data_IF_930895265279
#
_entry.id   IF_930895265279
#
_cell.length_a   1.000
_cell.length_b   1.000
_cell.length_c   1.000
_cell.angle_alpha   90.00
_cell.angle_beta   90.00
_cell.angle_gamma   90.00
#
_symmetry.space_group_name_H-M   'P 1'
#
loop_
_entity.id
_entity.type
_entity.pdbx_description
1 polymer ?
#
# COMPACT_ATOMS: atom_id res chain seq x y z
N UNK A 1 -17.34 15.91 11.30
CA UNK A 1 -15.85 16.13 10.71
C UNK A 1 -15.96 16.58 8.93
N UNK A 2 -14.56 17.13 8.72
CA UNK A 2 -14.52 17.09 7.48
C UNK A 2 -13.82 16.13 6.41
N UNK A 3 -14.95 15.85 5.01
CA UNK A 3 -13.97 14.45 4.36
C UNK A 3 -12.61 14.82 3.83
N UNK A 4 -12.14 13.69 4.10
CA UNK A 4 -10.95 13.16 3.46
C UNK A 4 -10.31 13.86 1.96
N UNK A 5 -9.29 14.29 1.47
CA UNK A 5 -8.88 14.37 0.31
C UNK A 5 -7.47 13.52 -0.04
N UNK A 6 -6.99 13.36 -1.14
CA UNK A 6 -6.19 12.95 -1.41
C UNK A 6 -4.95 13.54 -1.38
N UNK A 7 -3.39 13.35 -1.00
CA UNK A 7 -2.55 14.15 -1.78
C UNK A 7 -2.34 14.86 -2.90
N UNK A 8 -2.19 15.74 -3.22
CA UNK A 8 -2.01 16.05 -5.13
C UNK A 8 -0.35 15.74 -5.43
N UNK A 9 0.77 15.41 -4.15
CA UNK A 9 1.70 15.57 -4.56
C UNK A 9 2.07 14.89 -3.28
N UNK A 10 3.40 14.34 -3.79
CA UNK A 10 4.32 13.46 -2.80
C UNK A 10 4.25 13.97 -1.39
N UNK A 11 4.45 13.24 -0.15
CA UNK A 11 4.31 13.90 0.86
C UNK A 11 6.00 14.03 0.90
N UNK A 12 6.06 15.46 1.63
CA UNK A 12 7.67 16.07 2.06
C UNK A 12 8.61 15.50 3.48
N UNK A 13 7.45 14.92 4.15
CA UNK A 13 7.52 14.22 5.25
C UNK A 13 7.36 13.02 6.10
N UNK A 14 7.58 12.33 6.67
CA UNK A 14 6.94 11.13 7.27
C UNK A 14 6.10 11.38 7.99
N UNK A 15 5.55 12.67 8.82
CA UNK A 15 5.01 13.06 9.77
C UNK A 15 3.23 13.38 8.60
N UNK A 16 3.76 14.08 7.32
CA UNK A 16 2.69 14.17 6.44
C UNK A 16 1.88 13.11 6.03
N UNK A 17 3.05 12.14 5.66
CA UNK A 17 2.20 10.66 5.15
C UNK A 17 1.93 9.90 6.29
N UNK A 18 2.41 9.95 7.59
CA UNK A 18 1.44 9.41 8.24
C UNK A 18 0.09 9.96 8.90
N UNK A 19 0.27 11.01 9.01
CA UNK A 19 -1.05 12.06 9.28
C UNK A 19 -2.01 11.93 8.07
N UNK A 20 -1.59 11.71 6.57
CA UNK A 20 -2.83 11.70 5.70
C UNK A 20 -3.12 9.81 5.76
N UNK A 21 -2.64 9.11 6.49
CA UNK A 21 -2.97 7.72 6.15
C UNK A 21 -4.11 7.45 7.42
N UNK A 22 -3.56 8.31 8.33
CA UNK A 22 -4.46 8.33 9.72
C UNK A 22 -5.73 8.54 9.39
N UNK A 23 -6.17 9.54 8.58
CA UNK A 23 -7.34 9.88 7.95
C UNK A 23 -8.51 8.99 6.65
N UNK A 24 -7.53 7.83 6.55
CA UNK A 24 -8.21 7.05 5.87
C UNK A 24 -8.72 5.67 6.64
N UNK A 25 -8.43 6.13 8.08
CA UNK A 25 -8.62 5.25 8.98
C UNK A 25 -10.49 4.95 9.45
N UNK A 26 -10.64 3.64 9.25
CA UNK A 26 -12.36 3.35 9.38
C UNK A 26 -13.45 3.57 8.33
N UNK A 27 -12.96 4.07 7.03
CA UNK A 27 -13.30 4.18 6.11
C UNK A 27 -13.19 2.48 5.17
N UNK A 28 -14.28 2.55 4.77
CA UNK A 28 -14.56 1.49 3.80
C UNK A 28 -13.92 1.55 2.38
N UNK A 29 -13.10 0.62 1.55
CA UNK A 29 -12.40 0.48 0.38
C UNK A 29 -13.43 1.73 -0.76
N UNK A 30 -14.65 1.34 -0.50
CA UNK A 30 -15.55 1.70 -1.44
C UNK A 30 -15.56 2.85 -1.11
N UNK A 31 -15.67 3.55 0.01
CA UNK A 31 -16.06 5.25 0.16
C UNK A 31 -14.74 5.94 -0.68
N UNK A 32 -13.31 5.04 0.18
CA UNK A 32 -12.70 5.83 -0.33
C UNK A 32 -12.34 5.96 -1.86
N UNK A 33 -12.51 5.03 -2.64
CA UNK A 33 -12.27 4.43 -4.00
C UNK A 33 -13.50 6.06 -4.67
N UNK A 34 -14.62 5.96 -4.04
CA UNK A 34 -15.88 7.18 -4.93
C UNK A 34 -15.18 8.11 -5.16
N UNK A 35 -14.65 8.97 -2.99
CA UNK A 35 -14.34 10.04 -3.27
C UNK A 35 -13.05 10.62 -3.90
N UNK A 36 -12.72 9.42 -4.90
CA UNK A 36 -11.45 9.42 -5.99
C UNK A 36 -11.97 9.51 -7.38
N UNK A 37 -13.10 9.04 -7.66
CA UNK A 37 -13.76 8.56 -9.02
C UNK A 37 -13.13 7.09 -8.92
N UNK A 38 -12.39 6.30 -8.51
CA UNK A 38 -11.66 4.93 -8.96
C UNK A 38 -12.97 4.25 -8.76
N UNK A 39 -13.85 2.86 -9.85
CA UNK A 39 -14.25 1.79 -9.69
C UNK A 39 -14.01 0.78 -9.19
N UNK A 40 -14.80 0.47 -7.76
CA UNK A 40 -14.20 -1.09 -6.90
C UNK A 40 -14.71 -2.06 -7.88
N UNK A 41 -14.01 -3.15 -8.25
CA UNK A 41 -14.41 -4.35 -8.53
C UNK A 41 -14.88 -5.03 -7.92
N UNK A 42 -15.17 -5.94 -7.71
CA UNK A 42 -16.46 -7.09 -7.20
C UNK A 42 -15.20 -7.89 -6.28
N UNK A 43 -14.37 -8.26 -6.98
CA UNK A 43 -12.97 -8.82 -5.89
C UNK A 43 -11.89 -9.01 -6.76
N UNK A 44 -10.70 -9.34 -6.05
CA UNK A 44 -9.38 -8.66 -6.41
C UNK A 44 -8.76 -10.38 -7.27
N UNK A 45 -9.55 -10.90 -7.74
CA UNK A 45 -9.10 -11.86 -8.74
C UNK A 45 -8.15 -12.00 -9.89
N UNK A 46 -8.87 -10.77 -10.24
CA UNK A 46 -8.36 -10.27 -11.70
C UNK A 46 -7.26 -9.00 -11.14
N UNK A 47 -7.64 -8.43 -10.67
CA UNK A 47 -6.78 -6.85 -9.75
C UNK A 47 -5.95 -6.66 -8.63
N UNK A 48 -5.62 -8.07 -8.20
CA UNK A 48 -4.57 -8.60 -7.35
C UNK A 48 -3.99 -6.80 -6.54
N UNK A 49 -3.78 -6.16 -7.55
CA UNK A 49 -2.93 -5.01 -6.87
C UNK A 49 -4.08 -3.26 -6.96
N UNK A 50 -5.36 -3.69 -6.94
CA UNK A 50 -6.14 -2.39 -6.66
C UNK A 50 -6.37 -1.86 -5.77
N UNK A 51 -6.12 -2.69 -4.21
CA UNK A 51 -5.96 -1.62 -2.94
C UNK A 51 -4.98 -0.76 -2.63
N UNK A 52 -3.68 -1.34 -3.49
CA UNK A 52 -2.32 -0.42 -3.53
C UNK A 52 -2.50 0.65 -4.25
N UNK A 53 -2.94 0.51 -5.96
CA UNK A 53 -3.05 1.47 -6.40
C UNK A 53 -4.32 2.54 -5.61
N UNK A 54 -5.00 2.17 -5.10
CA UNK A 54 -6.35 3.01 -4.32
C UNK A 54 -5.57 4.11 -3.55
N UNK A 55 -4.86 3.07 -2.89
CA UNK A 55 -4.06 3.68 -0.98
C UNK A 55 -3.16 4.80 -1.99
N UNK A 56 -2.12 4.43 -3.00
CA UNK A 56 -1.28 5.31 -3.85
C UNK A 56 -1.70 6.52 -4.23
N UNK A 57 -3.28 6.47 -4.70
CA UNK A 57 -3.36 7.92 -4.80
C UNK A 57 -4.13 8.75 -3.96
N UNK A 58 -4.39 8.29 -2.99
CA UNK A 58 -4.80 8.84 -1.30
C UNK A 58 -3.61 9.46 -0.81
N UNK A 59 -2.41 8.68 -0.84
CA UNK A 59 -1.21 8.95 0.02
C UNK A 59 -0.29 9.96 -1.05
N UNK A 60 -0.71 10.04 -2.43
CA UNK A 60 0.39 11.05 -3.49
C UNK A 60 1.69 10.26 -3.97
N UNK A 61 1.54 8.99 -3.49
CA UNK A 61 3.04 7.87 -4.17
C UNK A 61 3.00 8.35 -5.34
N UNK A 62 4.35 8.15 -5.68
CA UNK A 62 5.08 8.75 -7.18
C UNK A 62 5.59 7.89 -7.93
N UNK A 63 5.90 6.46 -7.28
CA UNK A 63 6.78 5.58 -8.07
C UNK A 63 6.10 4.60 -9.13
N UNK A 64 4.46 5.09 -9.76
CA UNK A 64 4.48 4.05 -10.78
C UNK A 64 5.15 2.83 -10.60
N UNK A 65 5.12 2.19 -11.93
CA UNK A 65 5.46 0.54 -11.46
C UNK A 65 7.35 0.74 -11.81
N UNK A 66 7.83 1.46 -11.44
CA UNK A 66 9.21 1.19 -11.26
C UNK A 66 9.58 0.88 -9.95
N UNK A 67 10.77 0.19 -9.92
CA UNK A 67 11.70 -0.73 -8.85
C UNK A 67 12.00 0.32 -7.64
N UNK A 68 11.55 1.36 -7.26
CA UNK A 68 11.63 2.07 -6.32
C UNK A 68 10.44 1.71 -5.06
N UNK A 69 11.16 3.00 -3.96
CA UNK A 69 9.66 2.69 -2.85
C UNK A 69 8.89 3.81 -3.72
N UNK A 70 7.58 3.40 -2.72
CA UNK A 70 6.64 3.99 -2.93
C UNK A 70 6.53 5.36 -2.78
N UNK A 71 7.44 5.82 -1.80
CA UNK A 71 7.85 7.19 -1.24
C UNK A 71 9.51 7.66 -1.16
N UNK A 72 9.77 7.31 -2.80
CA UNK A 72 11.22 7.03 -2.71
C UNK A 72 12.37 8.56 -2.29
N UNK A 73 11.54 9.43 -2.25
CA UNK A 73 12.64 11.08 -1.30
C UNK A 73 12.11 10.42 0.20
N UNK A 74 11.22 9.76 0.95
CA UNK A 74 11.32 9.56 2.17
C UNK A 74 11.60 8.28 2.31
N UNK A 75 11.91 7.38 1.14
CA UNK A 75 12.22 5.78 1.35
C UNK A 75 11.56 4.93 2.29
N UNK A 76 9.96 4.98 2.14
CA UNK A 76 9.57 4.69 2.55
C UNK A 76 8.70 3.82 1.50
N UNK A 77 8.39 2.44 1.82
CA UNK A 77 7.48 1.58 1.07
C UNK A 77 6.07 1.46 1.85
N UNK A 78 4.84 1.52 0.88
CA UNK A 78 3.71 1.61 1.30
C UNK A 78 3.67 -0.73 1.14
N UNK A 79 3.12 -0.85 2.40
CA UNK A 79 2.48 -2.49 1.91
C UNK A 79 0.91 -2.59 2.70
N UNK A 80 0.08 -2.97 2.40
CA UNK A 80 -0.96 -3.78 2.69
C UNK A 80 -1.47 -4.87 3.50
N UNK A 81 -2.14 -5.50 4.49
CA UNK A 81 -1.65 -6.40 5.40
C UNK A 81 -2.89 -6.62 5.22
N UNK A 82 -3.96 -7.89 4.40
CA UNK A 82 -5.17 -7.93 4.91
C UNK A 82 -5.46 -8.90 6.45
N UNK A 83 -6.44 -8.67 7.08
CA UNK A 83 -6.53 -8.87 8.45
C UNK A 83 -7.75 -9.61 8.29
N UNK A 84 -7.89 -10.33 10.06
CA UNK A 84 -9.33 -10.74 10.17
C UNK A 84 -9.90 -9.79 11.12
N UNK A 85 -11.34 -9.93 11.96
CA UNK A 85 -11.82 -9.38 12.52
C UNK A 85 -11.29 -9.29 14.08
N UNK A 86 -9.90 -10.06 14.44
CA UNK A 86 -8.89 -9.59 15.32
C UNK A 86 -7.91 -9.06 15.20
N UNK A 87 -7.74 -8.95 14.24
CA UNK A 87 -6.32 -7.86 13.37
C UNK A 87 -5.22 -8.56 13.17
N UNK A 88 -5.92 -10.53 12.96
CA UNK A 88 -4.40 -11.04 12.85
C UNK A 88 -4.41 -11.26 10.75
N UNK A 89 -3.63 -11.40 10.59
CA UNK A 89 -2.73 -11.13 9.29
C UNK A 89 -2.91 -12.40 9.02
N UNK A 90 -3.89 -12.39 7.81
CA UNK A 90 -4.63 -13.68 6.69
C UNK A 90 -4.05 -14.46 5.56
N UNK A 91 -2.87 -13.85 4.99
CA UNK A 91 -1.99 -14.27 4.32
C UNK A 91 -0.21 -13.83 4.67
N UNK A 92 0.74 -14.50 3.99
CA UNK A 92 1.85 -13.92 3.74
C UNK A 92 1.71 -12.52 2.66
N UNK A 93 2.79 -11.35 3.01
CA UNK A 93 2.86 -10.24 2.22
C UNK A 93 3.63 -10.33 1.08
N UNK A 94 3.75 -10.00 -0.17
CA UNK A 94 4.73 -10.34 -1.18
C UNK A 94 5.46 -8.82 -0.81
N UNK A 95 7.32 -9.76 -1.04
CA UNK A 95 8.12 -8.17 -0.59
C UNK A 95 8.33 -7.91 -1.89
N UNK A 96 9.23 -8.60 -2.79
CA UNK A 96 10.07 -8.58 -3.97
C UNK A 96 9.94 -9.86 -4.73
N UNK A 97 10.42 -9.90 -6.29
CA UNK A 97 10.87 -11.09 -7.04
C UNK A 97 12.51 -11.58 -6.71
N UNK A 98 12.53 -12.34 -6.01
CA UNK A 98 13.93 -13.29 -6.63
C UNK A 98 14.57 -13.01 -7.37
N UNK A 99 15.74 -12.09 -7.54
CA UNK A 99 16.62 -12.54 -8.85
C UNK A 99 17.20 -13.65 -9.16
N UNK A 100 16.84 -14.79 -10.22
CA UNK A 100 17.09 -16.18 -10.44
C UNK A 100 18.55 -15.86 -11.32
N UNK A 101 18.92 -15.24 -11.92
CA UNK A 101 20.19 -14.41 -12.29
C UNK A 101 20.36 -13.39 -12.34
N UNK A 102 21.73 -13.14 -11.84
CA UNK A 102 22.27 -11.65 -12.43
C UNK A 102 22.16 -11.11 -10.85
N UNK A 103 22.52 -11.90 -9.78
CA UNK A 103 22.35 -11.74 -8.46
C UNK A 103 23.67 -11.81 -8.14
N UNK A 104 24.60 -12.16 -8.63
CA UNK A 104 26.35 -12.43 -8.46
C UNK A 104 26.81 -11.01 -7.60
N UNK A 105 27.23 -10.74 -6.05
CA UNK A 105 27.69 -10.37 -5.36
C UNK A 105 26.63 -9.22 -4.65
N UNK A 106 25.69 -9.66 -4.96
CA UNK A 106 24.39 -9.21 -4.40
C UNK A 106 24.80 -9.79 -2.47
N UNK A 107 24.77 -8.99 -2.00
CA UNK A 107 24.69 -8.82 -0.19
C UNK A 107 23.58 -8.73 0.44
N UNK A 108 23.48 -8.80 1.75
CA UNK A 108 22.37 -8.68 2.67
C UNK A 108 22.12 -7.10 2.51
N UNK A 109 22.98 -6.03 2.54
CA UNK A 109 22.89 -4.76 3.05
C UNK A 109 22.86 -4.31 1.95
N UNK A 110 23.07 -5.14 0.85
CA UNK A 110 22.31 -4.38 -0.85
C UNK A 110 21.62 -5.09 -1.88
N UNK A 111 20.33 -5.71 -0.28
CA UNK A 111 19.67 -6.79 -1.42
C UNK A 111 18.42 -5.84 -1.60
N UNK A 112 17.50 -6.28 -2.40
CA UNK A 112 16.42 -5.28 -2.74
C UNK A 112 15.58 -5.79 -1.48
N UNK A 113 15.18 -6.62 -1.12
CA UNK A 113 14.22 -7.31 0.14
C UNK A 113 14.61 -6.19 1.50
N UNK A 114 16.14 -6.20 1.49
CA UNK A 114 16.83 -5.34 2.72
C UNK A 114 16.01 -3.62 2.35
N UNK A 115 16.14 -3.58 1.14
CA UNK A 115 15.82 -1.83 0.79
C UNK A 115 14.85 -1.57 0.77
N UNK A 116 13.70 -2.63 0.25
CA UNK A 116 12.23 -2.71 0.66
C UNK A 116 11.69 -2.59 1.68
N UNK A 117 12.18 -3.94 3.04
CA UNK A 117 11.67 -3.91 4.23
C UNK A 117 12.72 -2.47 5.11
N UNK A 118 13.13 -1.73 4.46
CA UNK A 118 14.21 -0.87 5.92
C UNK A 118 13.18 0.12 6.13
N UNK A 119 12.22 0.40 5.79
CA UNK A 119 10.76 1.25 6.08
C UNK A 119 9.80 1.21 5.12
N UNK A 120 8.68 0.56 6.30
CA UNK A 120 7.62 0.15 5.57
C UNK A 120 6.09 1.14 6.38
N UNK A 121 5.50 2.06 5.65
CA UNK A 121 4.05 2.12 5.93
C UNK A 121 3.24 0.77 5.92
N UNK A 122 2.83 -0.17 7.01
CA UNK A 122 1.77 -0.76 7.06
C UNK A 122 0.43 -0.39 7.12
N UNK A 123 -0.60 -0.95 5.93
CA UNK A 123 -1.76 -0.30 6.17
C UNK A 123 -2.54 -1.89 6.13
N UNK A 124 -3.33 -2.37 7.42
CA UNK A 124 -4.46 -3.01 7.87
C UNK A 124 -5.69 -2.68 7.13
N UNK A 125 -5.55 -3.66 6.21
CA UNK A 125 -7.11 -3.73 5.76
C UNK A 125 -8.28 -5.04 5.79
N UNK A 126 -9.29 -4.94 6.02
CA UNK A 126 -9.82 -6.22 6.42
C UNK A 126 -10.55 -6.77 5.22
N UNK A 127 -10.01 -8.54 5.13
CA UNK A 127 -9.66 -8.99 4.23
C UNK A 127 -10.50 -10.49 4.06
N UNK A 128 -11.53 -10.39 5.01
CA UNK A 128 -12.46 -12.01 5.59
C UNK A 128 -13.29 -11.85 4.42
N UNK A 129 -12.80 -13.35 3.55
CA UNK A 129 -13.89 -13.89 2.15
C UNK A 129 -15.36 -13.15 2.50
N UNK A 130 -16.13 -13.37 3.71
CA UNK A 130 -17.75 -12.61 3.66
C UNK A 130 -17.97 -11.48 3.41
N UNK A 131 -16.65 -10.24 3.66
CA UNK A 131 -16.73 -9.36 3.50
C UNK A 131 -16.95 -8.77 2.02
N UNK A 132 -17.50 -8.56 1.29
CA UNK A 132 -17.40 -7.61 0.00
C UNK A 132 -16.38 -6.75 -0.05
N UNK A 133 -15.72 -6.86 -1.20
CA UNK A 133 -14.51 -6.09 -1.14
C UNK A 133 -14.20 -4.88 -1.23
N UNK A 134 -15.77 -3.79 -1.41
CA UNK A 134 -16.10 -2.54 -1.15
C UNK A 134 -16.31 -1.81 0.14
N UNK A 135 -17.02 -2.99 1.00
CA UNK A 135 -17.41 -2.75 2.52
C UNK A 135 -16.35 -3.19 3.56
#
# INVERSE_FOLDING_TARGET
MSQPRPLLSPPETEEQLLAQAQQLSGYTLGELAALVGLVTPENLKRDKGWIGVLLEIWLGASAGSKPEQDFAALGVELKTIPVDSLGRPLETTFVCVAPLTGNSGVTWETSHVRHKLKRVLWIPVEGERSIPLAQ
#
